data_IF_665961492780
#
_entry.id   IF_665961492780
#
_cell.length_a   1.000
_cell.length_b   1.000
_cell.length_c   1.000
_cell.angle_alpha   90.00
_cell.angle_beta   90.00
_cell.angle_gamma   90.00
#
_symmetry.space_group_name_H-M   'P 1'
#
loop_
_entity.id
_entity.type
_entity.pdbx_description
1 polymer ?
#
# COMPACT_ATOMS: atom_id res chain seq x y z
N UNK A 1 -5.47 8.90 -18.60
CA UNK A 1 -4.78 7.63 -18.22
C UNK A 1 -5.22 7.45 -16.66
N UNK A 2 -5.38 6.04 -16.35
CA UNK A 2 -5.74 5.85 -14.95
C UNK A 2 -4.71 5.35 -14.18
N UNK A 3 -4.66 6.52 -12.99
CA UNK A 3 -3.68 6.90 -12.01
C UNK A 3 -4.04 6.15 -11.05
N UNK A 4 -3.41 4.55 -11.50
CA UNK A 4 -3.21 3.76 -10.50
C UNK A 4 -2.60 3.51 -9.11
N UNK A 5 -2.28 3.56 -8.24
CA UNK A 5 -1.25 2.96 -7.02
C UNK A 5 -0.22 2.07 -7.55
N UNK A 6 1.05 2.65 -8.26
CA UNK A 6 1.83 2.02 -8.85
C UNK A 6 2.91 1.65 -7.42
N UNK A 7 2.94 2.28 -6.47
CA UNK A 7 4.28 2.07 -5.36
C UNK A 7 3.40 1.60 -4.19
N UNK A 8 4.43 0.79 -3.38
CA UNK A 8 3.99 0.49 -1.99
C UNK A 8 3.92 1.96 -1.36
N UNK A 9 3.13 1.79 -0.57
CA UNK A 9 3.03 2.63 0.71
C UNK A 9 4.45 2.78 1.76
N UNK A 10 4.48 1.51 2.07
CA UNK A 10 5.83 1.24 3.12
C UNK A 10 7.08 1.07 2.78
N UNK A 11 7.38 1.36 1.39
CA UNK A 11 9.14 0.82 0.58
C UNK A 11 8.96 1.59 -0.50
N UNK A 12 7.83 2.24 -1.39
CA UNK A 12 8.18 2.80 -2.47
C UNK A 12 8.11 1.82 -3.75
N UNK A 13 8.46 0.90 -3.53
CA UNK A 13 8.82 -0.34 -4.44
C UNK A 13 7.63 -0.10 -5.34
N UNK A 14 7.99 -0.11 -6.97
CA UNK A 14 6.65 -0.45 -7.85
C UNK A 14 6.37 -1.59 -7.93
N UNK A 15 4.37 -2.23 -7.64
CA UNK A 15 3.86 -3.12 -7.92
C UNK A 15 3.80 -3.92 -8.88
N UNK A 16 5.10 -3.53 -9.59
CA UNK A 16 4.82 -4.39 -10.96
C UNK A 16 5.30 -6.29 -10.84
N UNK A 17 5.31 -6.52 -9.73
CA UNK A 17 5.26 -7.88 -8.82
C UNK A 17 4.14 -8.81 -8.34
N UNK A 18 4.24 -10.09 -9.03
CA UNK A 18 2.60 -10.77 -8.66
C UNK A 18 3.15 -10.90 -7.13
N UNK A 19 1.84 -11.10 -6.65
CA UNK A 19 1.20 -10.26 -5.10
C UNK A 19 1.28 -8.93 -4.08
N UNK A 20 1.55 -8.06 -5.53
CA UNK A 20 1.05 -6.33 -5.05
C UNK A 20 -0.69 -6.46 -4.76
N UNK A 21 -0.97 -6.07 -3.33
CA UNK A 21 -2.64 -5.63 -3.31
C UNK A 21 -2.79 -4.69 -3.22
N UNK A 22 -3.98 -4.19 -3.86
CA UNK A 22 -4.19 -2.54 -3.81
C UNK A 22 -6.20 -2.75 -3.08
N UNK A 23 -5.63 -2.03 -1.87
CA UNK A 23 -7.30 -1.80 -0.90
C UNK A 23 -7.45 -0.28 -0.63
N UNK A 24 -8.06 -0.06 0.01
CA UNK A 24 -8.72 1.34 0.65
C UNK A 24 -8.18 1.37 2.08
N UNK A 25 -7.78 1.85 2.49
CA UNK A 25 -7.54 2.59 3.64
C UNK A 25 -8.84 2.35 4.66
N UNK A 26 -9.54 1.76 5.66
CA UNK A 26 -10.08 1.50 6.37
C UNK A 26 -10.75 3.00 7.37
N UNK A 27 -9.40 4.16 7.50
CA UNK A 27 -9.96 5.28 8.20
C UNK A 27 -10.49 6.23 7.29
N UNK A 28 -9.50 6.26 6.08
CA UNK A 28 -9.98 7.90 4.98
C UNK A 28 -10.45 7.16 3.91
N UNK A 29 -10.30 5.78 3.33
CA UNK A 29 -10.76 5.34 1.93
C UNK A 29 -9.77 5.60 0.59
N UNK A 30 -7.99 6.57 1.83
CA UNK A 30 -7.22 6.50 0.34
C UNK A 30 -6.98 4.83 -0.54
N UNK A 31 -6.33 5.30 -1.37
CA UNK A 31 -6.31 3.94 -2.42
C UNK A 31 -4.67 3.59 -2.21
N UNK A 32 -4.60 2.39 -1.62
CA UNK A 32 -3.43 1.85 -0.76
C UNK A 32 -2.80 0.66 -1.68
N UNK A 33 -1.22 0.90 -2.23
CA UNK A 33 -0.85 -0.46 -3.15
C UNK A 33 0.19 -0.69 -1.59
N UNK A 34 0.17 -2.24 -1.52
CA UNK A 34 1.54 -2.96 -1.05
C UNK A 34 2.07 -4.20 -1.49
N UNK A 35 3.16 -3.90 -1.48
CA UNK A 35 3.88 -5.20 -2.47
C UNK A 35 4.16 -6.71 -1.27
N UNK A 36 4.14 -7.87 -2.29
CA UNK A 36 3.92 -9.09 -1.35
C UNK A 36 5.53 -9.34 -0.51
N UNK A 37 6.03 -8.46 -0.54
CA UNK A 37 7.46 -8.26 0.14
C UNK A 37 6.66 -7.69 1.88
N UNK A 38 6.37 -6.84 1.69
CA UNK A 38 5.69 -5.76 2.97
C UNK A 38 5.07 -6.94 3.39
N UNK A 39 3.90 -7.71 2.89
CA UNK A 39 2.77 -8.15 3.17
C UNK A 39 3.32 -9.20 4.34
N UNK A 40 4.54 -10.13 3.49
CA UNK A 40 4.62 -11.32 3.79
C UNK A 40 5.50 -10.89 5.13
N UNK A 41 5.97 -9.83 5.36
CA UNK A 41 6.97 -9.11 6.66
C UNK A 41 5.80 -8.77 7.28
N UNK A 42 4.69 -8.38 7.58
CA UNK A 42 3.41 -7.91 8.69
C UNK A 42 3.92 -6.69 8.38
N UNK A 43 5.05 -5.81 7.65
CA UNK A 43 5.80 -4.65 7.97
C UNK A 43 3.91 -3.45 8.32
N UNK A 44 5.07 -2.58 9.15
CA UNK A 44 3.70 -1.44 9.26
C UNK A 44 4.14 -0.82 8.28
N UNK A 45 2.52 -0.16 7.93
CA UNK A 45 1.98 0.92 6.62
C UNK A 45 1.78 2.29 7.17
N UNK A 46 2.27 3.27 6.55
CA UNK A 46 1.53 4.59 7.42
C UNK A 46 0.56 5.20 5.94
N UNK A 47 -1.03 5.40 6.35
CA UNK A 47 -1.36 6.12 5.31
C UNK A 47 -0.88 7.39 5.02
N UNK A 48 -0.56 8.09 4.00
CA UNK A 48 -0.49 9.15 3.34
C UNK A 48 -1.38 10.39 3.83
N UNK A 49 -2.61 10.22 3.84
CA UNK A 49 -3.82 10.64 4.03
C UNK A 49 -4.24 10.91 5.19
N UNK A 50 -4.27 9.74 6.47
CA UNK A 50 -4.43 9.85 7.59
C UNK A 50 -3.58 9.92 8.79
N UNK A 51 -2.13 9.11 8.19
CA UNK A 51 -1.26 9.07 9.43
C UNK A 51 -1.53 7.68 9.99
N UNK A 52 -2.93 6.83 9.54
CA UNK A 52 -2.72 5.26 9.87
C UNK A 52 -2.21 4.53 9.87
N UNK A 53 -1.43 4.03 11.25
CA UNK A 53 -0.31 2.59 10.99
C UNK A 53 -0.94 1.84 11.36
N UNK A 54 -1.13 0.51 10.22
CA UNK A 54 -1.40 -0.50 10.30
C UNK A 54 -0.15 -1.81 9.43
N UNK A 55 -0.50 -3.00 10.46
CA UNK A 55 0.20 -4.09 9.69
C UNK A 55 0.02 -4.34 8.67
#
# INVERSE_FOLDING_TARGET
MAERVKNCISCGVRLEGAGAVRFKCPTCGTEIGRCGKCRKQSNVYVCPSCGFKGP
#
